data_IF_063875972214
#
_entry.id   IF_063875972214
#
_cell.length_a   1.000
_cell.length_b   1.000
_cell.length_c   1.000
_cell.angle_alpha   90.00
_cell.angle_beta   90.00
_cell.angle_gamma   90.00
#
_symmetry.space_group_name_H-M   'P 1'
#
loop_
_entity.id
_entity.type
_entity.pdbx_description
1 polymer ?
#
# COMPACT_ATOMS: atom_id res chain seq x y z
N UNK A 1 -13.76 -3.15 -8.98
CA UNK A 1 -12.55 -2.55 -9.27
C UNK A 1 -12.41 -1.53 -7.83
N UNK A 2 -11.66 -2.42 -6.87
CA UNK A 2 -11.29 -1.19 -5.80
C UNK A 2 -9.84 -0.40 -6.35
N UNK A 3 -10.41 0.81 -5.75
CA UNK A 3 -9.70 1.67 -5.95
C UNK A 3 -8.93 2.00 -7.10
N UNK A 4 -8.90 1.35 -8.89
CA UNK A 4 -7.88 1.21 -9.57
C UNK A 4 -6.97 -0.12 -9.70
N UNK A 5 -7.47 -1.15 -8.87
CA UNK A 5 -6.83 -2.27 -9.21
C UNK A 5 -7.25 -3.26 -9.85
N UNK A 6 -7.06 -3.84 -10.58
CA UNK A 6 -7.82 -5.31 -11.27
C UNK A 6 -7.77 -6.42 -10.28
N UNK A 7 -9.04 -7.18 -10.47
CA UNK A 7 -8.84 -8.21 -9.83
C UNK A 7 -7.74 -9.00 -9.62
N UNK A 8 -7.30 -9.43 -10.61
CA UNK A 8 -6.49 -9.94 -10.95
C UNK A 8 -4.87 -9.55 -9.70
N UNK A 9 -4.42 -8.42 -10.32
CA UNK A 9 -3.47 -7.75 -9.17
C UNK A 9 -3.54 -7.72 -8.05
N UNK A 10 -4.78 -7.52 -7.49
CA UNK A 10 -5.17 -7.73 -5.65
C UNK A 10 -4.85 -9.37 -5.50
N UNK A 11 -5.51 -10.21 -6.39
CA UNK A 11 -5.47 -11.82 -6.27
C UNK A 11 -4.08 -11.77 -5.78
N UNK A 12 -2.91 -11.30 -6.78
CA UNK A 12 -1.66 -11.83 -6.63
C UNK A 12 -0.96 -11.16 -6.03
N UNK A 13 -1.31 -9.89 -5.59
CA UNK A 13 -0.96 -9.09 -4.11
C UNK A 13 -1.13 -9.83 -2.39
N UNK A 14 -2.34 -10.28 -2.30
CA UNK A 14 -2.68 -11.10 -1.68
C UNK A 14 -2.11 -12.35 -1.29
N UNK A 15 -2.10 -13.40 -2.44
CA UNK A 15 -1.27 -14.26 -2.38
C UNK A 15 0.47 -14.20 -1.81
N UNK A 16 0.67 -13.21 -2.53
CA UNK A 16 2.27 -12.97 -2.17
C UNK A 16 2.42 -12.76 -0.33
N UNK A 17 1.15 -11.77 -0.21
CA UNK A 17 1.08 -11.71 1.55
C UNK A 17 0.87 -12.82 1.90
N UNK A 18 -0.20 -13.53 1.83
CA UNK A 18 -0.04 -14.61 1.89
C UNK A 18 0.92 -15.88 2.52
N UNK A 19 1.88 -16.34 1.69
CA UNK A 19 3.03 -16.35 1.35
C UNK A 19 3.81 -15.93 2.20
N UNK A 20 4.37 -14.96 2.33
CA UNK A 20 5.01 -14.28 3.13
C UNK A 20 4.48 -14.08 4.74
N UNK A 21 3.70 -14.27 5.05
CA UNK A 21 3.23 -14.47 6.45
C UNK A 21 2.22 -13.53 6.89
N UNK A 22 2.29 -12.60 5.81
CA UNK A 22 1.93 -11.30 6.75
C UNK A 22 -0.02 -11.30 6.34
N UNK A 23 -0.49 -11.57 5.86
CA UNK A 23 -2.14 -12.29 5.47
C UNK A 23 -2.42 -13.79 5.70
N UNK A 24 -3.22 -13.75 6.46
CA UNK A 24 -4.01 -15.14 6.44
C UNK A 24 -5.56 -15.02 5.62
N UNK A 25 -5.35 -16.15 4.88
CA UNK A 25 -6.91 -16.31 3.92
C UNK A 25 -7.87 -17.43 4.83
N UNK A 26 -9.21 -17.10 4.65
CA UNK A 26 -10.53 -17.92 5.64
C UNK A 26 -11.09 -18.19 4.91
N UNK A 27 -10.77 -19.23 4.15
CA UNK A 27 -12.56 -19.86 3.66
C UNK A 27 -13.58 -20.16 4.17
N UNK A 28 -14.63 -19.93 4.23
CA UNK A 28 -15.92 -20.36 4.73
C UNK A 28 -16.59 -21.37 3.46
N UNK A 29 -17.35 -22.44 4.32
CA UNK A 29 -18.02 -23.89 2.89
C UNK A 29 -19.12 -23.21 3.08
N UNK A 30 -19.39 -21.78 2.42
CA UNK A 30 -20.75 -21.80 2.38
C UNK A 30 -21.47 -21.39 1.09
N UNK A 31 -22.87 -21.44 0.63
CA UNK A 31 -22.96 -21.05 -0.48
C UNK A 31 -23.86 -19.95 -0.75
N UNK A 32 -22.89 -19.24 -1.56
CA UNK A 32 -21.91 -18.92 -2.56
C UNK A 32 -20.51 -18.82 -1.22
N UNK A 33 -19.30 -19.33 -1.89
CA UNK A 33 -18.45 -19.34 -1.26
C UNK A 33 -17.60 -18.27 -0.87
N UNK A 34 -17.17 -17.78 0.05
CA UNK A 34 -17.13 -16.71 0.71
C UNK A 34 -15.23 -16.92 1.18
N UNK A 35 -14.51 -15.95 1.24
CA UNK A 35 -13.11 -15.20 1.29
C UNK A 35 -13.06 -14.92 2.25
N UNK A 36 -12.44 -14.71 3.28
CA UNK A 36 -11.98 -13.18 3.79
C UNK A 36 -10.25 -13.63 4.15
N UNK A 37 -9.64 -12.25 3.96
CA UNK A 37 -8.23 -12.24 4.37
C UNK A 37 -8.10 -11.11 5.51
N UNK A 38 -7.14 -11.05 6.80
CA UNK A 38 -6.96 -10.32 8.22
C UNK A 38 -5.29 -10.33 7.73
N UNK A 39 -4.89 -9.51 8.59
CA UNK A 39 -3.67 -9.30 8.86
C UNK A 39 -3.04 -10.57 10.13
N UNK A 40 -1.99 -11.07 9.73
CA UNK A 40 -1.39 -11.71 10.91
C UNK A 40 -0.87 -10.82 11.83
N UNK A 41 -0.55 -11.67 13.08
CA UNK A 41 0.43 -10.85 14.41
C UNK A 41 1.80 -9.77 13.58
N UNK A 42 2.34 -10.77 12.59
CA UNK A 42 3.61 -10.08 11.93
C UNK A 42 3.03 -9.12 10.87
N UNK A 43 1.83 -8.77 10.42
CA UNK A 43 1.65 -8.29 8.99
C UNK A 43 1.08 -7.10 10.27
N UNK A 44 0.38 -6.88 11.59
CA UNK A 44 0.24 -5.90 12.40
C UNK A 44 1.47 -4.89 12.70
N UNK A 45 2.54 -5.67 12.49
CA UNK A 45 3.87 -4.53 12.73
C UNK A 45 3.97 -3.96 11.81
N UNK A 46 4.26 -4.54 10.88
CA UNK A 46 4.02 -3.64 9.56
C UNK A 46 2.96 -2.77 9.29
N UNK A 47 2.09 -2.53 9.72
CA UNK A 47 0.90 -1.37 9.41
C UNK A 47 1.13 -0.71 10.30
N UNK A 48 2.09 -0.33 11.45
CA UNK A 48 2.43 0.59 12.30
C UNK A 48 3.85 1.26 12.01
N UNK A 49 4.77 0.52 11.25
CA UNK A 49 5.98 0.99 10.02
C UNK A 49 4.49 1.96 9.07
N UNK A 50 3.66 1.61 8.36
CA UNK A 50 3.16 2.30 7.02
C UNK A 50 2.91 3.56 7.84
N UNK A 51 1.53 3.65 8.74
CA UNK A 51 1.52 4.72 9.44
C UNK A 51 2.26 5.53 9.77
N UNK A 52 3.90 5.30 10.14
CA UNK A 52 4.82 6.65 10.66
C UNK A 52 5.39 7.04 9.60
N UNK A 53 5.62 6.11 8.23
CA UNK A 53 5.86 6.61 6.13
C UNK A 53 4.49 7.40 6.34
N UNK A 54 3.58 7.37 6.37
CA UNK A 54 2.65 8.23 6.18
C UNK A 54 2.31 9.38 6.60
N UNK A 55 2.20 9.21 7.69
CA UNK A 55 2.67 10.65 9.08
C UNK A 55 3.79 11.40 8.75
N UNK A 56 4.92 10.52 8.62
CA UNK A 56 6.32 11.42 7.81
C UNK A 56 6.27 12.38 6.58
N UNK A 57 5.31 11.47 5.26
CA UNK A 57 5.14 11.95 4.31
C UNK A 57 4.57 13.50 4.40
N UNK A 58 2.91 13.00 5.34
CA UNK A 58 1.87 14.12 5.69
C UNK A 58 2.55 15.49 5.83
N UNK A 59 3.26 14.94 7.38
CA UNK A 59 4.20 16.02 7.57
C UNK A 59 4.86 17.21 6.79
N UNK A 60 5.44 16.02 6.02
CA UNK A 60 6.79 16.87 5.30
C UNK A 60 6.26 17.01 3.63
N UNK A 61 5.09 17.11 3.38
CA UNK A 61 4.42 17.40 2.11
C UNK A 61 4.36 18.79 1.20
N UNK A 62 4.76 19.85 2.09
CA UNK A 62 5.27 20.90 1.50
C UNK A 62 6.55 21.14 1.45
N UNK A 63 7.65 20.71 2.15
CA UNK A 63 8.81 20.78 2.02
C UNK A 63 9.11 20.04 0.91
N UNK A 64 8.40 18.27 0.62
CA UNK A 64 8.98 17.83 -1.07
C UNK A 64 8.33 18.84 -2.35
N UNK A 65 6.83 19.53 -1.92
CA UNK A 65 6.48 20.00 -2.88
C UNK A 65 7.06 21.30 -3.50
N UNK A 66 8.02 21.97 -2.09
CA UNK A 66 8.69 23.18 -2.85
C UNK A 66 10.23 22.23 -3.33
N UNK A 67 10.34 21.34 -2.79
CA UNK A 67 11.94 20.73 -3.62
C UNK A 67 11.27 20.29 -4.67
N UNK A 68 10.01 19.77 -5.20
CA UNK A 68 9.75 19.37 -6.96
C UNK A 68 9.93 20.75 -7.23
N UNK A 69 9.74 22.16 -7.05
CA UNK A 69 8.92 22.94 -7.74
C UNK A 69 10.69 23.53 -8.25
N UNK A 70 11.90 23.00 -7.13
CA UNK A 70 13.04 24.30 -7.23
C UNK A 70 13.23 23.77 -8.14
N UNK A 71 13.40 21.97 -8.17
CA UNK A 71 14.11 20.69 -9.46
C UNK A 71 13.61 21.40 -10.65
N UNK A 72 12.48 21.61 -11.06
CA UNK A 72 11.79 21.83 -12.11
C UNK A 72 12.29 23.00 -12.63
N UNK A 73 12.26 24.22 -11.84
CA UNK A 73 13.06 25.41 -12.05
C UNK A 73 14.22 25.46 -12.72
N UNK A 74 14.73 24.79 -11.61
CA UNK A 74 16.31 24.38 -12.10
C UNK A 74 16.65 24.16 -13.79
N UNK A 75 15.98 22.81 -13.86
CA UNK A 75 15.14 22.32 -15.36
C UNK A 75 15.21 23.19 -16.38
N UNK A 76 14.32 24.04 -15.98
CA UNK A 76 13.79 25.36 -17.26
C UNK A 76 14.65 26.18 -17.56
N UNK A 77 15.62 26.73 -16.75
CA UNK A 77 16.84 27.63 -17.09
C UNK A 77 18.00 27.30 -17.36
N UNK A 78 17.79 25.94 -17.47
CA UNK A 78 19.16 25.33 -18.27
C UNK A 78 19.01 24.81 -19.87
N UNK A 79 17.87 25.21 -20.02
CA UNK A 79 17.38 24.74 -21.76
C UNK A 79 17.02 25.98 -22.37
#
# INVERSE_FOLDING_TARGET
>A
MIGGISQKMLTQTLRKLERDGIVERYVYPVVPPKVEYSLTPLGKTLTELLKAICQWAETHLDEIENARVRYERELTTKG
#
